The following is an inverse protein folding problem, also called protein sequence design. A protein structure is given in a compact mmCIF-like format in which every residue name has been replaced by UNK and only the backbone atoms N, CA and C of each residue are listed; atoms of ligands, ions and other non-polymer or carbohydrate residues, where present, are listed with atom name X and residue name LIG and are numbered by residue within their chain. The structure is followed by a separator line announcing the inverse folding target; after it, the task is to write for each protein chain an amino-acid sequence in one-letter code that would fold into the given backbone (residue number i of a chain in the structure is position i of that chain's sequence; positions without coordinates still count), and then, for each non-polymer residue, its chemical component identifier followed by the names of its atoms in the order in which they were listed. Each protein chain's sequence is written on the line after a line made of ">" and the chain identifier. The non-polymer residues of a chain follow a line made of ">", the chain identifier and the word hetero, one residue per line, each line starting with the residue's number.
data_IF_499883589006
#
_entry.id   IF_499883589006
#
_cell.length_a   1.000
_cell.length_b   1.000
_cell.length_c   1.000
_cell.angle_alpha   90.00
_cell.angle_beta   90.00
_cell.angle_gamma   90.00
#
_symmetry.space_group_name_H-M   'P 1'
#
loop_
_entity.id
_entity.type
_entity.pdbx_description
1 polymer ?
#
# COMPACT_ATOMS: atom_id res chain seq x y z
N UNK A 1 3.12 26.67 10.74
CA UNK A 1 4.55 26.49 10.19
C UNK A 1 4.66 25.08 9.62
N UNK A 2 5.00 25.01 8.20
CA UNK A 2 4.73 23.84 7.25
C UNK A 2 5.17 22.74 7.83
N UNK A 3 4.49 21.39 7.90
CA UNK A 3 5.08 20.30 8.21
C UNK A 3 3.02 19.19 8.11
N UNK A 4 3.84 18.54 6.86
CA UNK A 4 2.64 18.31 6.29
C UNK A 4 2.58 18.57 4.92
N UNK A 5 4.08 18.18 3.73
CA UNK A 5 4.31 18.07 2.44
C UNK A 5 4.63 16.59 2.26
N UNK A 6 3.50 15.65 2.46
CA UNK A 6 3.21 14.22 1.92
C UNK A 6 2.04 14.82 0.46
N UNK A 7 2.85 14.67 -0.26
CA UNK A 7 3.34 13.57 -1.81
C UNK A 7 3.99 14.12 -2.49
N UNK A 8 4.79 14.80 -2.05
CA UNK A 8 5.90 14.88 -2.67
C UNK A 8 7.78 14.61 -2.36
N UNK A 9 7.47 13.91 -0.99
CA UNK A 9 8.24 13.28 -0.75
C UNK A 9 8.75 11.85 -0.93
N UNK A 10 8.34 11.12 -1.89
CA UNK A 10 8.38 9.48 -2.42
C UNK A 10 9.51 9.36 -3.49
N UNK A 11 10.32 10.72 -4.18
CA UNK A 11 11.22 9.92 -5.20
C UNK A 11 12.42 10.87 -4.79
N UNK A 12 13.11 11.24 -4.07
CA UNK A 12 14.25 12.08 -3.82
C UNK A 12 14.75 11.96 -2.08
N UNK A 13 14.82 10.83 -1.97
CA UNK A 13 15.58 10.14 -0.60
C UNK A 13 16.90 9.67 -1.09
N UNK A 14 17.91 9.70 -1.97
CA UNK A 14 18.83 9.55 -3.04
C UNK A 14 19.75 10.95 -2.30
N UNK A 15 19.65 11.56 -1.13
CA UNK A 15 20.71 12.43 -0.43
C UNK A 15 21.38 11.21 0.27
N UNK A 16 22.52 11.00 -0.53
CA UNK A 16 24.08 10.86 -0.34
C UNK A 16 24.48 11.12 1.22
N UNK A 17 24.01 10.15 2.10
CA UNK A 17 24.77 9.94 3.38
C UNK A 17 25.45 8.94 2.96
N UNK A 18 26.95 9.07 2.57
CA UNK A 18 27.86 8.51 2.42
C UNK A 18 28.03 6.89 3.78
N UNK A 19 26.70 6.25 3.68
CA UNK A 19 26.96 5.33 4.31
C UNK A 19 28.35 4.33 3.85
N UNK A 20 28.70 3.83 4.84
CA UNK A 20 29.96 2.71 4.33
C UNK A 20 29.64 1.84 3.75
N UNK A 21 30.11 1.11 2.18
CA UNK A 21 29.31 0.33 1.67
C UNK A 21 29.56 -0.86 2.71
N UNK A 22 28.63 -1.04 3.29
CA UNK A 22 28.30 -2.22 3.95
C UNK A 22 28.09 -3.20 2.58
N UNK A 23 28.35 -4.86 2.66
CA UNK A 23 28.07 -5.55 1.56
C UNK A 23 26.58 -5.77 1.38
N UNK A 24 25.98 -5.42 0.67
CA UNK A 24 24.33 -6.12 0.41
C UNK A 24 24.68 -7.41 0.27
N UNK A 25 24.18 -8.34 0.50
CA UNK A 25 24.19 -9.65 0.34
C UNK A 25 22.72 -9.90 -0.19
N UNK A 26 22.22 -10.68 -1.77
CA UNK A 26 21.72 -11.17 -1.56
C UNK A 26 21.93 -12.60 -1.21
N UNK A 27 21.07 -12.80 -0.41
CA UNK A 27 20.81 -13.95 0.60
C UNK A 27 19.89 -15.08 0.15
N UNK A 28 19.88 -16.18 -0.11
CA UNK A 28 18.86 -17.33 -0.10
C UNK A 28 18.54 -17.87 1.22
N UNK A 29 17.64 -17.07 1.49
CA UNK A 29 16.80 -17.75 3.08
C UNK A 29 15.87 -19.08 2.82
N UNK A 30 16.38 -20.01 3.20
CA UNK A 30 15.18 -21.50 3.40
C UNK A 30 14.10 -20.92 3.75
N UNK A 31 12.91 -21.37 3.11
CA UNK A 31 11.63 -21.06 3.06
C UNK A 31 10.73 -19.99 3.10
N UNK A 32 11.33 -19.37 2.27
CA UNK A 32 11.02 -17.86 1.31
C UNK A 32 10.84 -18.72 0.42
N UNK A 33 9.27 -18.82 -0.53
CA UNK A 33 8.92 -19.23 -1.48
C UNK A 33 7.77 -18.18 -2.02
N UNK A 34 7.43 -18.95 -3.13
CA UNK A 34 5.98 -18.14 -3.63
C UNK A 34 6.06 -17.15 -4.46
N UNK A 35 5.00 -15.79 -4.01
CA UNK A 35 5.29 -14.58 -4.42
C UNK A 35 6.36 -13.69 -4.34
N UNK A 36 7.25 -14.15 -2.96
CA UNK A 36 8.56 -13.66 -2.69
C UNK A 36 9.51 -14.27 -3.90
N UNK A 37 10.20 -13.41 -4.79
CA UNK A 37 11.51 -13.44 -5.78
C UNK A 37 12.41 -13.46 -5.19
N UNK A 38 12.79 -12.70 -4.20
CA UNK A 38 14.08 -12.46 -3.51
C UNK A 38 13.91 -11.53 -2.92
N UNK A 39 14.87 -12.06 -1.55
CA UNK A 39 15.12 -11.32 -0.60
C UNK A 39 16.66 -9.98 -0.37
N UNK A 40 16.41 -9.21 -0.27
CA UNK A 40 17.79 -7.95 -0.12
C UNK A 40 17.59 -7.37 1.37
N UNK A 41 18.78 -7.63 2.16
CA UNK A 41 18.98 -6.91 3.57
C UNK A 41 20.18 -6.03 3.38
N UNK A 42 19.67 -4.87 3.46
CA UNK A 42 20.18 -3.77 3.47
C UNK A 42 21.38 -3.44 4.71
N UNK A 43 20.96 -3.85 5.77
CA UNK A 43 21.58 -3.37 7.44
C UNK A 43 21.91 -4.68 8.15
N UNK A 44 20.56 -5.88 8.16
CA UNK A 44 20.81 -6.81 9.09
C UNK A 44 19.93 -7.77 8.79
N UNK A 45 20.76 -9.09 8.45
CA UNK A 45 20.27 -9.79 7.85
C UNK A 45 19.53 -10.89 8.90
N UNK A 46 18.28 -11.27 8.75
CA UNK A 46 17.08 -11.60 9.58
C UNK A 46 16.08 -12.73 8.63
N UNK A 47 16.72 -13.65 7.78
CA UNK A 47 15.84 -14.82 7.47
C UNK A 47 14.59 -15.47 7.94
N UNK A 48 14.59 -15.43 9.48
CA UNK A 48 12.86 -15.83 10.33
C UNK A 48 12.18 -14.45 10.03
N UNK A 49 12.45 -13.87 9.98
CA UNK A 49 11.80 -12.17 9.88
C UNK A 49 11.36 -12.44 8.31
N UNK A 50 12.22 -12.70 7.25
CA UNK A 50 12.21 -12.66 5.95
C UNK A 50 10.86 -13.80 5.88
N UNK A 51 10.99 -14.87 6.28
CA UNK A 51 10.23 -15.88 6.23
C UNK A 51 8.71 -15.47 6.28
N UNK A 52 8.92 -15.21 7.55
CA UNK A 52 7.78 -15.00 8.62
C UNK A 52 6.73 -13.72 7.60
N UNK A 53 7.21 -13.07 6.80
CA UNK A 53 6.89 -11.86 6.02
C UNK A 53 6.69 -12.25 4.62
N UNK A 54 7.45 -13.51 4.35
CA UNK A 54 6.92 -14.73 3.05
C UNK A 54 5.78 -15.18 3.08
N UNK A 55 5.43 -15.66 4.46
CA UNK A 55 4.82 -16.62 4.43
C UNK A 55 3.23 -15.70 5.00
N UNK A 56 2.89 -14.19 5.21
CA UNK A 56 1.83 -13.64 5.03
C UNK A 56 1.80 -12.97 3.70
N UNK A 57 2.47 -12.63 2.70
CA UNK A 57 2.32 -12.79 1.69
C UNK A 57 2.05 -13.58 1.00
N UNK A 58 2.61 -15.13 1.01
CA UNK A 58 2.34 -16.39 0.39
C UNK A 58 0.42 -16.48 1.07
N UNK A 59 0.23 -16.03 2.33
CA UNK A 59 -1.58 -16.59 2.48
C UNK A 59 -2.30 -15.33 1.73
N UNK A 60 -1.67 -14.13 1.86
CA UNK A 60 -2.40 -13.20 1.20
C UNK A 60 -2.85 -13.84 -0.42
N UNK A 61 -2.11 -14.13 -0.66
CA UNK A 61 -1.91 -14.25 -2.56
C UNK A 61 -2.81 -15.11 -2.63
N UNK A 62 -2.81 -16.50 -1.62
CA UNK A 62 -3.32 -17.30 -1.66
C UNK A 62 -5.34 -16.67 -1.49
N UNK A 63 -5.20 -16.42 -0.40
CA UNK A 63 -6.55 -15.69 0.01
C UNK A 63 -7.39 -14.65 -0.94
N UNK A 64 -6.32 -14.05 -1.81
CA UNK A 64 -6.94 -12.99 -2.47
C UNK A 64 -6.75 -13.30 -4.06
N UNK A 65 -6.38 -14.60 -4.13
CA UNK A 65 -6.29 -15.02 -5.66
C UNK A 65 -5.29 -14.42 -6.50
N UNK A 66 -4.18 -13.60 -6.20
CA UNK A 66 -3.50 -13.07 -6.69
C UNK A 66 -2.49 -13.85 -6.93
N UNK A 67 -1.59 -13.43 -7.92
CA UNK A 67 0.23 -14.00 -8.67
C UNK A 67 0.71 -12.59 -8.53
N UNK A 68 0.35 -11.34 -7.50
CA UNK A 68 1.73 -10.27 -7.26
C UNK A 68 2.52 -10.66 -6.94
N UNK A 69 3.79 -10.49 -7.94
CA UNK A 69 5.20 -11.33 -7.12
C UNK A 69 6.12 -10.01 -7.09
N UNK A 70 6.84 -9.93 -6.12
CA UNK A 70 7.40 -8.95 -5.68
C UNK A 70 8.97 -9.16 -5.11
N UNK A 71 9.89 -8.91 -4.65
CA UNK A 71 11.26 -8.76 -4.17
C UNK A 71 11.15 -8.00 -3.01
N UNK A 72 11.53 -8.56 -1.51
CA UNK A 72 11.21 -8.24 -0.48
C UNK A 72 12.66 -7.36 -0.22
N UNK A 73 12.42 -6.17 -0.04
CA UNK A 73 13.71 -5.16 0.89
C UNK A 73 13.70 -5.48 2.38
N UNK A 74 14.47 -5.71 2.93
CA UNK A 74 14.83 -5.30 4.53
C UNK A 74 15.83 -4.78 4.70
N UNK A 75 15.27 -3.10 5.26
CA UNK A 75 15.96 -2.18 5.49
C UNK A 75 16.41 -2.16 6.69
N UNK A 76 17.12 -0.66 7.75
CA UNK A 76 17.05 -0.68 9.03
C UNK A 76 16.03 -0.01 9.54
N UNK A 77 15.66 0.27 10.94
CA UNK A 77 15.32 0.98 11.60
C UNK A 77 14.31 1.80 11.39
N UNK A 78 13.01 2.02 10.69
CA UNK A 78 12.32 3.14 10.27
C UNK A 78 10.72 3.31 10.80
N UNK A 79 10.32 4.19 9.87
CA UNK A 79 8.83 4.47 10.23
C UNK A 79 7.54 4.13 9.19
N UNK A 80 8.53 3.82 8.14
CA UNK A 80 8.10 3.30 6.77
C UNK A 80 8.34 2.29 6.13
N UNK A 81 7.01 1.57 5.58
CA UNK A 81 7.00 0.17 4.54
C UNK A 81 6.95 1.46 3.63
N UNK A 82 7.36 0.23 2.14
CA UNK A 82 6.90 1.14 0.89
C UNK A 82 6.79 -0.06 -0.15
N UNK A 83 5.52 -0.04 -1.47
CA UNK A 83 5.80 -0.37 -2.43
C UNK A 83 6.31 0.53 -3.25
N UNK A 84 7.36 0.04 -4.39
CA UNK A 84 7.91 0.42 -5.10
C UNK A 84 6.95 1.23 -6.90
N UNK A 85 5.54 0.99 -6.40
CA UNK A 85 4.59 0.33 -8.19
C UNK A 85 5.08 -0.26 -9.11
N UNK A 86 6.41 -1.14 -8.34
CA UNK A 86 6.60 -2.48 -9.02
C UNK A 86 6.22 -3.70 -8.88
N UNK A 87 7.70 -4.08 -8.14
CA UNK A 87 7.93 -5.22 -7.92
C UNK A 87 8.70 -5.23 -6.59
N UNK A 88 9.00 -4.11 -5.56
CA UNK A 88 9.50 -3.98 -4.63
C UNK A 88 8.73 -3.68 -3.48
N UNK A 89 8.67 -4.42 -2.36
CA UNK A 89 8.20 -4.24 -1.13
C UNK A 89 9.46 -3.95 -0.39
N UNK A 90 9.86 -2.96 0.39
CA UNK A 90 10.44 -2.55 1.57
C UNK A 90 9.72 -2.53 2.54
N UNK A 91 10.24 -2.91 3.41
CA UNK A 91 10.39 -3.18 5.11
C UNK A 91 11.24 -2.75 5.72
N UNK A 92 11.38 -2.09 6.85
CA UNK A 92 12.39 -2.27 8.25
C UNK A 92 12.77 -3.83 8.66
N UNK A 93 13.70 -3.95 9.34
CA UNK A 93 13.88 -5.00 10.10
C UNK A 93 12.99 -4.62 11.39
N UNK A 94 12.81 -3.61 12.00
CA UNK A 94 11.75 -2.79 12.80
C UNK A 94 11.42 -1.89 12.53
N UNK A 95 9.93 -1.70 13.19
CA UNK A 95 9.49 -0.42 12.89
C UNK A 95 9.37 1.06 13.86
N UNK A 96 9.79 1.70 13.90
CA UNK A 96 10.33 2.68 14.73
C UNK A 96 9.79 4.13 14.29
N UNK A 97 9.10 4.52 15.43
CA UNK A 97 8.66 6.15 15.50
C UNK A 97 9.17 7.38 16.23
N UNK A 98 9.28 8.34 15.66
CA UNK A 98 10.07 9.34 16.28
C UNK A 98 8.48 10.54 16.92
N UNK A 99 8.61 10.53 17.97
CA UNK A 99 7.89 11.63 19.03
C UNK A 99 8.81 12.94 18.64
N UNK A 100 7.14 14.02 19.06
CA UNK A 100 7.47 15.63 19.12
C UNK A 100 9.40 15.92 19.28
N UNK A 101 9.59 15.28 20.39
CA UNK A 101 11.42 15.34 20.86
C UNK A 101 12.09 14.22 20.82
N UNK A 102 11.98 13.89 19.84
CA UNK A 102 12.71 12.74 19.06
C UNK A 102 13.47 11.71 20.33
N UNK A 103 12.13 11.28 20.71
CA UNK A 103 11.71 10.21 21.61
C UNK A 103 11.50 8.81 20.48
N UNK A 104 11.91 7.41 20.55
CA UNK A 104 12.05 6.88 19.47
C UNK A 104 11.13 5.50 21.01
N UNK A 105 10.25 5.25 19.57
CA UNK A 105 9.22 4.25 20.14
C UNK A 105 9.00 3.16 19.10
N UNK A 106 9.92 1.94 19.62
CA UNK A 106 9.74 1.20 19.14
C UNK A 106 8.31 0.01 19.34
N UNK A 107 7.80 -0.51 18.03
CA UNK A 107 6.62 -0.91 17.85
C UNK A 107 6.93 -2.46 18.23
N UNK A 108 5.64 -3.77 18.52
CA UNK A 108 5.55 -4.73 18.49
C UNK A 108 5.85 -5.31 17.03
N UNK A 109 6.29 -6.46 16.49
CA UNK A 109 6.33 -6.81 15.22
C UNK A 109 5.03 -7.21 15.08
N UNK A 110 3.57 -7.31 15.44
CA UNK A 110 3.00 -7.13 14.59
C UNK A 110 2.74 -6.37 13.72
N UNK A 111 3.09 -5.33 14.35
CA UNK A 111 2.78 -3.74 13.63
C UNK A 111 3.54 -3.69 12.47
N UNK A 112 4.46 -4.59 12.32
CA UNK A 112 5.36 -4.56 10.67
C UNK A 112 4.83 -5.25 10.00
N UNK A 113 4.14 -6.70 10.50
CA UNK A 113 3.38 -7.43 9.74
C UNK A 113 2.21 -6.83 9.09
N UNK A 114 1.67 -5.99 9.55
CA UNK A 114 0.50 -5.11 9.49
C UNK A 114 0.97 -4.34 8.25
N UNK A 115 1.88 -3.48 8.42
CA UNK A 115 2.16 -2.95 7.63
C UNK A 115 2.62 -3.16 6.44
N UNK A 116 3.17 -4.49 6.45
CA UNK A 116 3.93 -5.11 5.26
C UNK A 116 3.17 -5.55 4.64
N UNK A 117 1.79 -6.38 5.04
CA UNK A 117 0.76 -6.68 4.49
C UNK A 117 -0.08 -5.40 3.30
N UNK A 118 0.01 -4.34 4.29
CA UNK A 118 -0.68 -3.35 3.11
C UNK A 118 0.19 -2.61 2.22
N UNK A 119 1.53 -2.63 2.33
CA UNK A 119 2.63 -3.12 1.15
C UNK A 119 2.19 -3.79 0.29
N UNK A 120 1.80 -5.05 0.63
CA UNK A 120 1.52 -6.14 -0.26
C UNK A 120 0.54 -6.33 -0.84
N UNK A 121 -0.49 -5.40 -0.26
CA UNK A 121 -2.13 -4.93 -0.96
C UNK A 121 -1.84 -4.03 -2.20
N UNK A 122 -0.63 -3.35 -1.66
CA UNK A 122 -0.55 -2.04 -3.76
C UNK A 122 -0.09 -3.07 -4.48
N UNK A 123 0.64 -4.09 -4.18
CA UNK A 123 1.64 -5.13 -5.21
C UNK A 123 0.21 -5.88 -5.93
N UNK A 124 -0.68 -6.77 -4.90
CA UNK A 124 -1.73 -6.93 -5.60
C UNK A 124 -2.87 -6.22 -6.10
N UNK A 125 -2.86 -4.99 -5.88
CA UNK A 125 -3.68 -4.18 -6.30
C UNK A 125 -3.10 -3.27 -8.17
N UNK A 126 -1.88 -2.84 -8.13
CA UNK A 126 -0.87 -3.34 -9.56
C UNK A 126 -0.74 -4.30 -10.06
N UNK A 127 -1.03 -5.37 -9.87
CA UNK A 127 -1.19 -6.82 -10.68
C UNK A 127 -2.25 -6.73 -11.28
N UNK A 128 -3.54 -6.37 -10.30
CA UNK A 128 -4.49 -6.41 -11.23
C UNK A 128 -5.19 -5.04 -12.16
N UNK A 129 -4.52 -4.13 -12.19
CA UNK A 129 -4.31 -2.90 -12.73
C UNK A 129 -3.90 -3.28 -14.03
N UNK A 130 -2.62 -3.78 -13.91
CA UNK A 130 -1.54 -4.64 -15.18
C UNK A 130 -2.60 -5.30 -16.01
N UNK A 131 -3.16 -6.18 -15.71
CA UNK A 131 -3.92 -7.23 -15.96
C UNK A 131 -5.12 -6.56 -16.68
N UNK A 132 -5.96 -5.65 -16.09
CA UNK A 132 -7.00 -5.40 -16.51
C UNK A 132 -6.82 -3.96 -17.51
N UNK A 133 -5.90 -3.26 -17.05
CA UNK A 133 -5.66 -2.28 -17.95
C UNK A 133 -5.69 -2.16 -19.01
N UNK A 134 -6.28 -1.37 -20.33
CA UNK A 134 -6.43 -1.28 -21.88
C UNK A 134 -5.12 -1.38 -22.44
N UNK A 135 -4.24 -1.21 -23.25
CA UNK A 135 -3.16 -1.78 -23.74
C UNK A 135 -2.32 0.27 -23.82
N UNK A 136 -3.60 0.96 -23.78
CA UNK A 136 -2.70 2.44 -23.67
C UNK A 136 -1.55 2.35 -21.93
N UNK A 137 -2.23 1.44 -20.94
CA UNK A 137 -1.26 1.76 -19.80
C UNK A 137 -0.31 0.93 -19.88
N UNK A 138 0.30 -0.59 -20.75
CA UNK A 138 1.26 -1.01 -21.06
C UNK A 138 2.28 -0.38 -20.84
N UNK A 139 2.76 0.82 -21.69
CA UNK A 139 4.09 1.74 -21.68
C UNK A 139 4.32 2.01 -20.16
N UNK A 140 3.45 2.24 -19.00
CA UNK A 140 3.74 2.76 -18.18
C UNK A 140 3.83 2.15 -17.24
N UNK A 141 3.26 0.52 -17.22
CA UNK A 141 3.76 -0.27 -16.59
C UNK A 141 5.43 -1.21 -16.94
N UNK A 142 5.23 -1.26 -18.26
CA UNK A 142 7.02 -1.54 -18.56
C UNK A 142 7.81 -0.23 -18.11
N UNK A 143 7.71 1.00 -17.98
CA UNK A 143 8.37 1.75 -17.33
C UNK A 143 8.66 1.61 -15.33
N UNK A 144 7.53 1.26 -15.25
CA UNK A 144 7.53 1.11 -13.65
C UNK A 144 8.62 -0.11 -13.30
N UNK A 145 8.34 -1.31 -14.05
CA UNK A 145 8.72 -2.56 -14.25
C UNK A 145 10.44 -2.53 -14.21
N UNK A 146 10.80 -2.10 -15.23
CA UNK A 146 12.48 -1.02 -15.75
C UNK A 146 12.55 -0.19 -14.44
N UNK A 147 12.60 0.44 -14.14
CA UNK A 147 12.53 1.67 -12.65
C UNK A 147 12.68 0.76 -11.36
N UNK A 148 11.95 -0.27 -10.81
CA UNK A 148 11.84 -0.91 -10.24
C UNK A 148 13.28 -2.49 -10.18
N UNK A 149 13.28 -2.91 -11.07
CA UNK A 149 14.75 -4.04 -11.55
C UNK A 149 15.70 -3.18 -11.54
N UNK A 150 15.45 -1.68 -11.96
CA UNK A 150 17.30 -1.11 -11.49
C UNK A 150 17.65 -0.49 -10.30
N UNK A 151 16.57 0.01 -9.52
CA UNK A 151 15.95 0.70 -7.93
C UNK A 151 16.79 -1.41 -7.63
N UNK A 152 16.42 -1.95 -7.68
CA UNK A 152 16.93 -3.50 -6.61
C UNK A 152 18.09 -3.63 -7.36
N UNK A 153 18.80 -3.82 -8.60
CA UNK A 153 20.11 -3.50 -8.66
C UNK A 153 21.04 -2.60 -7.96
N UNK A 154 20.33 -1.33 -8.04
CA UNK A 154 21.36 -0.36 -7.00
C UNK A 154 21.31 -0.69 -5.73
N UNK A 155 20.31 -1.08 -4.95
CA UNK A 155 20.25 -1.98 -4.31
C UNK A 155 21.28 -3.09 -3.34
N UNK A 156 21.57 -4.17 -4.49
CA UNK A 156 22.42 -4.88 -4.81
C UNK A 156 23.60 -4.62 -4.89
N UNK A 157 24.32 -3.58 -4.68
CA UNK A 157 25.48 -2.59 -5.25
C UNK A 157 25.37 -2.32 -6.91
N UNK A 158 25.34 -2.66 -7.65
CA UNK A 158 25.30 -1.97 -8.55
C UNK A 158 25.35 -0.33 -8.75
N UNK A 159 25.89 0.02 -9.20
CA UNK A 159 27.49 1.17 -9.18
C UNK A 159 26.42 3.01 -10.02
N UNK A 160 25.48 2.13 -11.06
CA UNK A 160 25.09 3.13 -11.77
C UNK A 160 24.50 4.11 -11.46
N UNK A 161 25.02 5.57 -12.25
CA UNK A 161 24.62 6.30 -11.83
C UNK A 161 23.83 7.19 -12.86
N UNK A 162 23.67 6.83 -13.80
CA UNK A 162 22.44 7.45 -14.67
C UNK A 162 20.86 7.41 -14.31
N UNK A 163 20.88 6.52 -12.77
CA UNK A 163 19.33 6.35 -12.63
C UNK A 163 18.72 7.93 -12.33
N UNK A 164 19.34 9.31 -12.23
CA UNK A 164 18.67 10.24 -12.13
C UNK A 164 17.83 10.57 -12.91
N UNK A 165 18.31 10.47 -14.81
CA UNK A 165 17.77 11.04 -15.98
C UNK A 165 16.39 10.83 -16.00
N UNK A 166 16.27 8.99 -16.27
CA UNK A 166 15.69 8.67 -16.75
C UNK A 166 14.37 8.21 -15.92
N UNK A 167 14.31 8.46 -14.58
CA UNK A 167 13.14 8.03 -13.10
C UNK A 167 12.69 9.69 -13.27
N UNK A 168 13.32 10.55 -13.49
CA UNK A 168 12.60 11.73 -13.34
C UNK A 168 11.93 12.30 -14.15
N UNK A 169 12.11 11.92 -15.53
CA UNK A 169 11.31 12.23 -16.72
C UNK A 169 10.11 11.14 -16.60
N UNK A 170 9.85 10.15 -16.12
CA UNK A 170 8.64 9.43 -15.70
C UNK A 170 8.11 10.05 -14.42
N UNK A 171 8.48 10.00 -13.40
CA UNK A 171 7.79 10.81 -12.75
C UNK A 171 7.11 12.14 -12.62
N UNK A 172 7.75 12.90 -13.77
CA UNK A 172 7.66 14.32 -13.89
C UNK A 172 6.53 14.34 -15.32
N UNK A 173 6.47 12.81 -16.30
CA UNK A 173 5.50 12.91 -17.45
C UNK A 173 4.10 13.25 -16.79
N UNK A 174 3.14 14.22 -17.53
CA UNK A 174 2.04 14.67 -17.06
C UNK A 174 0.90 13.17 -16.65
N UNK A 175 1.01 12.51 -18.13
CA UNK A 175 0.08 11.09 -18.03
C UNK A 175 0.07 10.30 -16.85
N UNK A 176 1.76 10.04 -16.22
CA UNK A 176 1.98 9.83 -14.94
C UNK A 176 1.54 9.95 -13.90
N UNK A 177 1.88 11.30 -13.27
CA UNK A 177 1.14 12.49 -12.49
C UNK A 177 -0.51 12.16 -12.42
N UNK A 178 -1.06 12.24 -13.63
CA UNK A 178 -2.28 12.29 -13.53
C UNK A 178 -2.94 10.61 -12.86
N UNK A 179 -2.38 9.86 -13.63
CA UNK A 179 -2.54 8.25 -13.50
C UNK A 179 -2.50 8.04 -12.07
N UNK A 180 -1.33 8.54 -11.72
CA UNK A 180 -0.65 8.24 -10.31
C UNK A 180 -1.59 9.24 -8.68
N UNK A 181 -1.76 10.27 -9.26
CA UNK A 181 -2.78 10.78 -8.16
C UNK A 181 -4.29 10.17 -8.31
N UNK A 182 -4.86 10.23 -9.85
CA UNK A 182 -6.11 9.38 -9.48
C UNK A 182 -6.48 8.14 -8.99
N UNK A 183 -4.99 7.35 -9.10
CA UNK A 183 -4.90 5.84 -8.29
C UNK A 183 -4.80 6.03 -6.93
N UNK A 184 -3.86 7.13 -6.35
CA UNK A 184 -3.16 6.94 -5.16
C UNK A 184 -4.47 6.69 -3.61
N UNK A 185 -5.41 7.26 -3.54
CA UNK A 185 -6.41 7.02 -2.48
C UNK A 185 -7.00 5.68 -2.94
N UNK A 186 -7.27 5.33 -3.83
CA UNK A 186 -7.79 4.13 -4.28
C UNK A 186 -6.80 2.52 -3.60
N UNK A 187 -5.92 3.05 -4.14
CA UNK A 187 -4.83 2.06 -3.70
C UNK A 187 -4.54 1.65 -2.08
N UNK A 188 -4.30 2.81 -1.72
CA UNK A 188 -4.30 3.19 -0.63
C UNK A 188 -5.41 2.38 0.74
N UNK A 189 -6.85 2.89 -0.17
CA UNK A 189 -7.90 2.07 0.88
C UNK A 189 -7.65 0.63 0.35
N UNK A 190 -7.82 0.16 -0.50
CA UNK A 190 -7.52 -1.14 -0.87
C UNK A 190 -6.84 -1.94 -0.24
N UNK A 191 -5.64 -1.64 -0.42
CA UNK A 191 -4.39 -2.12 0.29
C UNK A 191 -4.58 -2.01 1.84
N UNK A 192 -5.40 -1.45 2.73
CA UNK A 192 -5.79 -1.54 3.88
C UNK A 192 -7.49 -3.04 4.09
N UNK A 193 -8.26 -2.65 2.60
CA UNK A 193 -8.80 -3.50 2.97
C UNK A 193 -8.13 -4.79 2.91
N UNK A 194 -7.29 -5.36 2.16
CA UNK A 194 -6.71 -6.17 2.59
C UNK A 194 -6.01 -6.53 3.56
N UNK A 195 -5.07 -6.08 4.55
CA UNK A 195 -4.66 -5.80 5.51
C UNK A 195 -5.65 -6.08 6.59
N UNK A 196 -6.64 -5.42 6.68
CA UNK A 196 -7.88 -5.80 7.39
C UNK A 196 -8.42 -7.15 7.74
N UNK A 197 -8.30 -7.57 6.22
CA UNK A 197 -8.99 -8.75 6.09
C UNK A 197 -8.37 -9.65 6.72
N UNK A 198 -7.25 -9.59 5.87
CA UNK A 198 -5.89 -11.03 6.40
C UNK A 198 -5.95 -11.32 8.06
N UNK A 199 -5.93 -10.22 8.75
CA UNK A 199 -5.28 -9.62 9.99
C UNK A 199 -6.93 -10.46 10.58
N UNK A 200 -8.04 -10.39 10.15
CA UNK A 200 -9.39 -9.98 10.66
C UNK A 200 -9.53 -9.20 11.56
N UNK A 201 -8.95 -8.13 11.72
CA UNK A 201 -9.32 -6.99 12.56
C UNK A 201 -9.66 -5.33 12.19
N UNK A 202 -10.65 -4.46 12.27
CA UNK A 202 -10.91 -3.60 11.87
C UNK A 202 -10.58 -2.66 11.76
N UNK A 203 -9.30 -2.66 13.02
CA UNK A 203 -8.48 -1.26 13.79
C UNK A 203 -7.07 -1.95 13.48
N UNK A 204 -6.78 -3.03 12.02
CA UNK A 204 -5.05 -3.59 11.66
C UNK A 204 -4.27 -2.28 12.14
N UNK A 205 -4.69 -1.31 10.85
CA UNK A 205 -4.14 -0.30 10.57
C UNK A 205 -3.95 0.85 11.58
N UNK A 206 -5.34 0.87 12.20
CA UNK A 206 -4.95 2.09 13.68
C UNK A 206 -4.04 1.12 14.50
N UNK A 207 -3.82 -0.25 14.91
CA UNK A 207 -3.11 -0.73 15.47
C UNK A 207 -1.80 -0.21 15.46
N UNK A 208 -1.26 -1.19 14.31
CA UNK A 208 -0.29 -0.98 13.25
C UNK A 208 0.90 0.50 13.61
N UNK A 209 0.24 1.43 13.54
CA UNK A 209 0.56 2.79 13.75
C UNK A 209 0.64 3.79 14.54
N UNK A 210 -0.35 2.72 15.72
CA UNK A 210 -0.18 3.08 16.85
C UNK A 210 1.23 3.62 17.91
N UNK A 211 1.69 4.71 18.41
CA UNK A 211 2.14 4.96 19.63
C UNK A 211 2.41 5.72 20.87
N UNK A 212 2.68 5.88 22.00
CA UNK A 212 2.70 6.85 23.51
C UNK A 212 3.12 7.84 22.48
N UNK A 213 4.13 8.59 20.93
CA UNK A 213 4.08 9.80 20.77
C UNK A 213 3.31 10.59 20.31
N UNK A 214 2.25 10.15 19.73
CA UNK A 214 1.16 10.91 18.58
C UNK A 214 0.55 11.84 19.69
N UNK A 215 0.30 12.98 18.96
CA UNK A 215 -0.27 14.10 19.25
C UNK A 215 -1.92 13.60 18.97
N UNK A 216 -3.40 14.66 19.26
CA UNK A 216 -4.48 14.18 18.67
C UNK A 216 -4.38 14.45 17.12
N UNK A 217 -3.56 15.08 16.62
CA UNK A 217 -3.99 15.55 15.29
C UNK A 217 -3.35 13.94 14.26
N UNK A 218 -2.41 13.33 14.80
CA UNK A 218 -1.43 12.18 14.29
C UNK A 218 -2.40 11.26 14.62
N UNK A 219 -2.91 10.83 15.62
CA UNK A 219 -3.77 10.11 16.80
C UNK A 219 -5.36 10.07 15.31
N UNK A 220 -5.74 11.14 15.34
CA UNK A 220 -7.05 11.42 14.59
C UNK A 220 -6.89 11.07 12.97
N UNK A 221 -5.85 11.37 12.83
CA UNK A 221 -5.38 10.91 11.46
C UNK A 221 -4.95 9.50 11.27
N UNK A 222 -4.09 8.76 11.97
CA UNK A 222 -4.34 7.08 11.77
C UNK A 222 -5.62 6.61 11.81
N UNK A 223 -6.79 7.10 12.82
CA UNK A 223 -8.17 6.61 12.93
C UNK A 223 -8.56 6.51 11.92
N UNK A 224 -8.93 7.33 10.91
CA UNK A 224 -9.11 7.78 9.33
C UNK A 224 -9.15 6.57 9.23
N UNK A 225 -8.28 5.62 9.48
CA UNK A 225 -8.21 4.18 8.67
C UNK A 225 -8.94 2.91 9.04
N UNK A 226 -9.82 3.31 10.41
CA UNK A 226 -10.10 2.38 11.31
C UNK A 226 -11.67 1.81 10.45
N UNK A 227 -11.81 0.58 10.51
CA UNK A 227 -13.15 0.02 9.48
C UNK A 227 -13.84 0.13 10.56
N UNK A 228 -13.42 -0.02 12.00
CA UNK A 228 -15.08 -0.04 12.48
C UNK A 228 -16.00 1.10 13.52
N UNK A 229 -15.02 2.38 12.71
CA UNK A 229 -16.14 3.95 13.06
C UNK A 229 -16.38 4.29 12.00
N UNK A 230 -17.16 5.51 12.01
CA UNK A 230 -17.60 6.55 11.29
C UNK A 230 -16.56 7.27 11.61
N UNK A 231 -15.57 8.17 10.64
CA UNK A 231 -15.09 9.84 10.26
C UNK A 231 -15.83 10.50 11.10
N UNK A 232 -15.04 11.21 12.23
CA UNK A 232 -15.30 12.18 12.61
C UNK A 232 -15.42 14.06 12.20
N UNK A 233 -16.32 14.42 11.85
CA UNK A 233 -16.52 15.76 11.13
C UNK A 233 -15.87 16.51 11.63
N UNK A 234 -15.24 16.81 12.40
CA UNK A 234 -14.18 17.50 13.50
C UNK A 234 -13.08 17.10 12.24
N UNK A 235 -12.08 16.17 11.73
CA UNK A 235 -11.26 15.98 10.84
C UNK A 235 -11.26 16.01 9.93
N UNK A 236 -12.37 16.37 9.29
CA UNK A 236 -12.86 16.24 7.67
C UNK A 236 -11.70 17.17 6.88
N UNK A 237 -11.12 18.00 7.15
CA UNK A 237 -9.73 18.68 6.54
C UNK A 237 -8.27 17.45 6.46
N UNK A 238 -8.72 16.97 7.08
CA UNK A 238 -7.75 15.40 7.01
C UNK A 238 -7.86 14.80 5.80
N UNK A 239 -9.16 14.96 4.88
CA UNK A 239 -9.49 14.01 4.64
C UNK A 239 -9.27 14.36 3.00
N UNK A 240 -8.41 15.35 2.28
CA UNK A 240 -7.65 15.33 1.58
C UNK A 240 -6.22 14.27 1.04
N UNK A 241 -6.07 13.88 2.04
CA UNK A 241 -4.72 13.25 2.45
C UNK A 241 -4.76 11.41 1.61
N UNK A 242 -4.52 11.41 0.49
CA UNK A 242 -4.81 9.51 0.29
C UNK A 242 -5.39 8.62 1.01
N UNK A 243 -3.98 8.70 2.00
CA UNK A 243 -4.18 7.46 2.96
C UNK A 243 -5.12 7.63 3.38
N UNK A 244 -5.94 8.09 3.95
CA UNK A 244 -7.25 8.57 4.72
C UNK A 244 -8.33 9.18 3.65
N UNK A 245 -8.45 9.63 2.34
CA UNK A 245 -9.45 10.41 1.39
C UNK A 245 -10.55 9.33 1.46
N UNK A 246 -10.49 8.26 1.43
CA UNK A 246 -11.97 7.29 1.62
C UNK A 246 -12.16 6.77 2.77
N UNK A 247 -11.95 7.13 3.76
CA UNK A 247 -12.45 6.79 5.66
C UNK A 247 -13.65 6.97 5.54
N UNK A 248 -14.97 7.46 5.04
CA UNK A 248 -16.23 7.27 4.98
C UNK A 248 -16.26 5.78 4.26
N UNK A 249 -15.93 5.40 2.91
CA UNK A 249 -15.87 4.20 2.41
C UNK A 249 -15.42 2.82 3.56
N UNK A 250 -14.28 3.22 4.09
CA UNK A 250 -13.41 2.62 5.03
C UNK A 250 -14.82 1.87 6.09
N UNK A 251 -15.32 3.06 6.69
CA UNK A 251 -16.30 2.80 7.51
C UNK A 251 -17.19 2.02 7.17
N UNK A 252 -17.79 2.09 5.67
CA UNK A 252 -18.90 1.37 4.98
C UNK A 252 -18.70 -0.29 4.73
N UNK A 253 -17.03 -0.54 4.11
CA UNK A 253 -17.15 -1.81 3.87
C UNK A 253 -17.12 -2.58 5.40
N UNK A 254 -16.31 -2.21 6.33
CA UNK A 254 -16.29 -2.45 8.02
C UNK A 254 -17.58 -2.49 8.33
N UNK A 255 -18.86 -1.92 8.05
CA UNK A 255 -20.21 -2.73 8.64
C UNK A 255 -20.88 -3.33 7.67
N UNK A 256 -20.59 -3.07 6.29
CA UNK A 256 -21.96 -4.11 4.98
C UNK A 256 -20.80 -4.91 4.41
N UNK A 257 -19.29 -4.98 4.39
CA UNK A 257 -18.74 -5.96 3.71
C UNK A 257 -17.44 -6.56 4.29
N UNK A 258 -17.92 -6.92 5.42
CA UNK A 258 -17.16 -7.43 6.70
C UNK A 258 -16.78 -9.59 6.79
N UNK A 259 -16.07 -9.96 6.00
CA UNK A 259 -16.15 -11.30 5.86
C UNK A 259 -15.88 -12.04 7.08
N UNK A 260 -16.27 -13.37 7.50
CA UNK A 260 -16.39 -14.40 8.34
C UNK A 260 -15.52 -15.48 7.75
N UNK A 261 -15.07 -15.55 6.90
CA UNK A 261 -14.06 -16.62 6.73
C UNK A 261 -13.04 -16.00 5.44
N UNK A 262 -12.16 -17.02 4.94
CA UNK A 262 -11.07 -16.76 3.71
C UNK A 262 -11.66 -16.28 2.39
N UNK A 263 -12.75 -17.55 2.10
CA UNK A 263 -13.70 -16.94 1.01
C UNK A 263 -14.33 -15.60 0.65
N UNK A 264 -15.18 -16.04 1.62
CA UNK A 264 -15.72 -14.39 1.77
C UNK A 264 -14.83 -13.41 1.57
N UNK A 265 -13.58 -13.14 2.30
CA UNK A 265 -12.42 -11.99 2.02
C UNK A 265 -12.41 -12.00 0.84
N UNK A 266 -12.46 -13.27 -0.27
CA UNK A 266 -11.83 -13.29 -1.50
C UNK A 266 -12.80 -12.57 -1.99
N UNK A 267 -14.23 -12.81 -2.06
CA UNK A 267 -15.05 -12.55 -2.62
C UNK A 267 -15.58 -11.04 -2.88
N UNK A 268 -15.78 -10.86 -1.18
CA UNK A 268 -15.59 -8.82 -1.20
C UNK A 268 -15.02 -8.15 -1.63
N UNK A 269 -13.45 -8.84 -1.55
CA UNK A 269 -12.16 -7.78 -2.36
C UNK A 269 -12.27 -7.73 -3.57
N UNK A 270 -13.36 -9.20 -4.38
CA UNK A 270 -12.82 -8.79 -5.84
C UNK A 270 -13.88 -7.99 -6.41
N UNK A 271 -15.32 -7.69 -5.57
CA UNK A 271 -16.58 -7.15 -5.49
C UNK A 271 -15.85 -5.16 -4.56
N UNK A 272 -15.11 -5.26 -4.16
CA UNK A 272 -14.49 -4.11 -3.88
C UNK A 272 -13.72 -3.57 -4.92
N UNK A 273 -12.04 -4.23 -5.35
CA UNK A 273 -11.87 -4.07 -6.63
C UNK A 273 -12.56 -3.65 -7.87
N UNK A 274 -13.41 -4.36 -8.18
CA UNK A 274 -14.48 -4.25 -9.49
C UNK A 274 -15.07 -2.47 -9.05
N UNK A 275 -15.08 -2.34 -7.89
CA UNK A 275 -15.67 -1.07 -7.52
C UNK A 275 -15.24 0.21 -7.94
N UNK A 276 -14.02 -0.43 -7.10
CA UNK A 276 -13.01 0.91 -7.68
C UNK A 276 -12.23 0.90 -8.76
N UNK A 277 -12.33 -0.10 -9.96
CA UNK A 277 -12.05 -0.20 -11.08
C UNK A 277 -12.89 0.98 -11.76
N UNK A 278 -13.95 1.12 -12.04
CA UNK A 278 -15.44 1.39 -12.34
C UNK A 278 -15.15 2.78 -11.63
N UNK A 279 -15.21 3.13 -11.24
CA UNK A 279 -14.72 4.84 -9.87
C UNK A 279 -13.67 5.08 -10.99
N UNK A 280 -12.56 4.64 -10.69
CA UNK A 280 -11.15 5.02 -11.15
C UNK A 280 -11.17 5.36 -12.58
N UNK A 281 -11.80 4.42 -13.87
CA UNK A 281 -12.23 4.44 -14.72
C UNK A 281 -13.17 6.09 -15.20
N UNK A 282 -13.68 6.11 -14.35
CA UNK A 282 -14.54 7.64 -14.64
C UNK A 282 -13.77 8.73 -14.36
N UNK A 283 -12.63 8.50 -13.03
CA UNK A 283 -11.97 9.58 -12.66
C UNK A 283 -10.81 9.77 -13.59
N UNK A 284 -10.48 8.64 -14.30
CA UNK A 284 -9.60 8.85 -15.32
C UNK A 284 -9.76 9.86 -16.48
N UNK A 285 -11.06 9.75 -17.02
CA UNK A 285 -12.02 10.86 -18.00
C UNK A 285 -12.15 12.20 -17.31
N UNK A 286 -11.94 12.43 -15.95
CA UNK A 286 -12.26 14.10 -15.61
C UNK A 286 -11.06 14.74 -15.67
N UNK A 287 -11.02 16.15 -16.03
CA UNK A 287 -10.56 16.75 -15.94
C UNK A 287 -9.81 16.90 -14.35
N UNK A 288 -10.96 17.37 -13.49
CA UNK A 288 -10.42 17.23 -12.00
C UNK A 288 -10.25 16.32 -11.42
N UNK A 289 -9.59 16.00 -10.28
CA UNK A 289 -9.76 14.91 -9.12
C UNK A 289 -11.06 15.17 -8.38
N UNK A 290 -11.90 14.15 -8.25
CA UNK A 290 -12.94 14.62 -6.90
C UNK A 290 -12.53 14.61 -5.84
N UNK A 291 -12.95 15.55 -4.84
CA UNK A 291 -13.02 16.24 -3.82
C UNK A 291 -13.09 14.88 -2.90
N UNK A 292 -12.62 14.93 -1.49
CA UNK A 292 -13.34 13.70 -0.85
C UNK A 292 -14.55 13.16 -0.84
N UNK A 293 -15.55 14.18 -0.61
CA UNK A 293 -17.08 14.15 -0.47
C UNK A 293 -17.32 12.66 -1.60
N UNK A 294 -16.97 13.49 -2.96
CA UNK A 294 -17.59 13.14 -4.07
C UNK A 294 -16.92 11.29 -4.44
N UNK A 295 -15.97 11.54 -4.34
CA UNK A 295 -14.91 10.17 -4.20
C UNK A 295 -15.57 9.20 -3.47
N UNK A 296 -15.99 8.92 -2.06
CA UNK A 296 -16.41 8.54 -1.37
C UNK A 296 -17.93 8.12 -1.78
N UNK A 297 -19.09 9.34 -2.37
CA UNK A 297 -20.38 8.98 -2.32
C UNK A 297 -20.15 8.08 -3.47
N UNK A 298 -19.42 8.57 -4.93
CA UNK A 298 -19.13 7.18 -5.87
C UNK A 298 -19.20 5.91 -5.32
N UNK A 299 -17.58 5.51 -5.06
CA UNK A 299 -17.01 4.56 -4.42
C UNK A 299 -18.34 3.88 -3.98
N UNK A 300 -18.92 4.57 -2.47
CA UNK A 300 -20.09 3.95 -1.84
C UNK A 300 -21.30 3.49 -2.44
N UNK A 301 -21.67 4.51 -3.61
CA UNK A 301 -22.97 4.07 -4.22
C UNK A 301 -22.65 2.52 -5.08
N UNK A 302 -21.07 2.38 -5.79
CA UNK A 302 -20.57 1.30 -6.82
C UNK A 302 -21.23 0.15 -5.69
N UNK A 303 -19.86 0.77 -4.07
CA UNK A 303 -20.29 -0.80 -3.44
C UNK A 303 -21.82 -1.15 -2.59
N UNK A 304 -22.58 -0.32 -2.66
CA UNK A 304 -23.91 -0.85 -1.99
C UNK A 304 -24.84 -1.53 -3.41
N UNK A 305 -24.69 -1.17 -5.09
CA UNK A 305 -24.93 -2.02 -5.96
C UNK A 305 -24.19 -3.07 -6.07
N UNK A 306 -23.44 -3.50 -5.40
CA UNK A 306 -23.09 -5.25 -5.63
C UNK A 306 -23.05 -5.50 -3.99
N UNK A 307 -23.99 -5.43 -3.44
CA UNK A 307 -24.06 -5.81 -1.91
C UNK A 307 -25.39 -6.53 -2.51
N UNK A 308 -25.31 -7.99 -2.00
CA UNK A 308 -26.51 -9.05 -2.09
C UNK A 308 -27.49 -8.17 -1.38
N UNK A 309 -28.60 -7.78 -2.62
CA UNK A 309 -29.91 -7.39 -2.09
C UNK A 309 -30.19 -8.69 -1.42
N UNK A 310 -31.18 -8.39 0.17
CA UNK A 310 -31.28 -9.38 0.97
C UNK A 310 -32.87 -9.48 -0.04
N UNK A 311 -32.48 -11.18 -0.27
CA UNK A 311 -33.52 -11.82 -1.49
C UNK A 311 -33.17 -11.96 -2.91
N UNK A 312 -32.90 -13.07 -3.27
CA UNK A 312 -32.76 -14.06 -4.39
C UNK A 312 -31.29 -13.40 -5.64
N UNK A 313 -30.90 -14.47 -5.88
CA UNK A 313 -29.83 -15.15 -7.01
C UNK A 313 -28.10 -14.12 -6.80
N UNK A 314 -27.49 -15.08 -6.41
CA UNK A 314 -25.99 -14.88 -6.48
C UNK A 314 -25.03 -15.15 -8.01
N UNK A 315 -24.47 -13.65 -8.29
CA UNK A 315 -23.67 -13.43 -9.29
C UNK A 315 -23.17 -14.63 -10.08
N UNK A 316 -24.27 -15.28 -10.79
CA UNK A 316 -23.24 -16.25 -12.14
C UNK A 316 -22.99 -15.74 -12.81
N UNK A 317 -21.74 -14.59 -12.86
CA UNK A 317 -21.08 -14.46 -14.60
C UNK A 317 -19.74 -15.19 -14.41
#
# INVERSE_FOLDING_TARGET
>A
MSIFRGMLGFFISLLLSSLPAQAVTSVSCDGVTGVVREVVFLEHEDCALAKSLSDIFNQMAVTFNSSAAVNLVIGGPSDNASFDNGHIVQVPYRMVFYGKYGRKYETHLSNLYTSAAHEYGHAIFHEHLRTTAGPEFADLFSKLDQLSARKLAILKGASDVSFVGDSTNLVYSPQFRLISSRMAAYAEFFADVLAVYHFQDRQAMVKALYHDGLDDFQYNYIRLRDFSSQPDPKWEHLLSEDHVKLSPARAFVGKHLWPQNADQSQEMSDWILFCILRVLAQDLESEEEPEWELANQNLIRELESVLPTVGTEAFSR
#
